data_IF_450547844557
#
_entry.id   IF_450547844557
#
_cell.length_a   1.000
_cell.length_b   1.000
_cell.length_c   1.000
_cell.angle_alpha   90.00
_cell.angle_beta   90.00
_cell.angle_gamma   90.00
#
_symmetry.space_group_name_H-M   'P 1'
#
loop_
_entity.id
_entity.type
_entity.pdbx_description
1 polymer ?
#
# COMPACT_ATOMS: atom_id res chain seq x y z
N UNK A 1 28.06 -37.70 61.77
CA UNK A 1 27.00 -38.01 62.39
C UNK A 1 26.17 -36.44 61.68
N UNK A 2 25.63 -36.51 60.69
CA UNK A 2 24.32 -35.84 60.28
C UNK A 2 23.71 -36.29 58.93
N UNK A 3 22.82 -37.09 59.39
CA UNK A 3 21.82 -37.52 58.70
C UNK A 3 20.78 -36.53 57.44
N UNK A 4 20.94 -36.15 56.15
CA UNK A 4 20.41 -35.17 55.73
C UNK A 4 19.29 -35.17 55.10
N UNK A 5 17.76 -34.88 56.18
CA UNK A 5 16.65 -34.82 55.94
C UNK A 5 16.25 -34.08 54.37
N UNK A 6 15.79 -34.99 53.32
CA UNK A 6 14.83 -34.49 52.25
C UNK A 6 13.61 -34.44 52.59
N UNK A 7 13.47 -32.92 52.72
CA UNK A 7 12.14 -32.74 52.75
C UNK A 7 11.53 -32.21 50.96
N UNK A 8 10.26 -33.45 50.90
CA UNK A 8 9.73 -33.27 49.41
C UNK A 8 8.82 -31.73 49.34
N UNK A 9 8.95 -30.78 48.81
CA UNK A 9 8.23 -29.29 48.82
C UNK A 9 7.36 -30.36 47.39
N UNK A 10 5.93 -30.75 47.45
CA UNK A 10 5.11 -31.08 46.73
C UNK A 10 3.83 -29.52 45.97
N UNK A 11 4.83 -28.86 44.96
CA UNK A 11 4.12 -28.19 44.18
C UNK A 11 2.59 -28.29 43.81
N UNK A 12 1.67 -28.09 44.26
CA UNK A 12 0.38 -28.42 43.15
C UNK A 12 0.15 -27.06 42.35
N UNK A 13 0.07 -27.52 41.13
CA UNK A 13 -0.34 -26.39 40.00
C UNK A 13 -1.86 -26.91 40.16
N UNK A 14 -2.69 -25.90 40.60
CA UNK A 14 -4.24 -25.71 40.53
C UNK A 14 -4.27 -24.86 38.87
N UNK A 15 -4.64 -25.77 38.08
CA UNK A 15 -5.58 -24.83 36.66
C UNK A 15 -6.90 -24.85 37.05
N UNK A 16 -7.42 -23.69 37.00
CA UNK A 16 -8.81 -23.26 37.64
C UNK A 16 -9.15 -22.77 35.89
N UNK A 17 -9.99 -24.22 35.33
CA UNK A 17 -10.45 -23.33 34.45
C UNK A 17 -11.82 -22.69 34.76
N UNK A 18 -11.52 -21.06 34.16
CA UNK A 18 -12.47 -20.19 34.36
C UNK A 18 -13.12 -19.58 33.15
N UNK A 19 -13.23 -19.94 31.89
CA UNK A 19 -13.91 -19.97 30.71
C UNK A 19 -15.51 -20.22 30.66
N UNK A 20 -16.02 -19.16 31.26
CA UNK A 20 -17.37 -18.58 30.94
C UNK A 20 -17.26 -18.07 29.46
N UNK A 21 -17.22 -18.49 27.91
CA UNK A 21 -17.05 -17.83 27.15
C UNK A 21 -18.42 -17.49 26.74
N UNK A 22 -18.96 -16.30 26.07
CA UNK A 22 -20.03 -15.71 25.68
C UNK A 22 -20.08 -16.05 24.22
N UNK A 23 -21.01 -16.61 23.86
CA UNK A 23 -21.54 -17.04 22.70
C UNK A 23 -21.53 -15.96 21.33
N UNK A 24 -20.28 -15.54 21.15
CA UNK A 24 -20.44 -14.44 20.18
C UNK A 24 -20.08 -14.68 18.62
N UNK A 25 -21.05 -14.47 17.81
CA UNK A 25 -20.79 -15.04 16.49
C UNK A 25 -19.99 -14.65 15.99
N UNK A 26 -19.18 -16.05 15.12
CA UNK A 26 -18.38 -15.25 14.41
C UNK A 26 -18.97 -14.36 12.79
N UNK A 27 -18.37 -13.31 12.84
CA UNK A 27 -18.65 -12.63 11.94
C UNK A 27 -17.29 -12.31 11.55
N UNK A 28 -16.87 -13.79 10.46
CA UNK A 28 -15.64 -13.43 10.01
C UNK A 28 -16.03 -12.52 8.49
N UNK A 29 -15.53 -11.70 9.08
CA UNK A 29 -15.11 -10.55 7.95
C UNK A 29 -14.06 -10.95 7.81
N UNK A 30 -13.18 -12.18 6.10
CA UNK A 30 -12.52 -11.83 5.69
C UNK A 30 -12.50 -10.67 5.33
N UNK A 31 -11.43 -10.09 6.28
CA UNK A 31 -10.61 -8.85 5.57
C UNK A 31 -9.18 -9.81 5.10
N UNK A 32 -9.35 -10.69 3.99
CA UNK A 32 -8.58 -10.54 3.01
C UNK A 32 -7.51 -9.42 2.92
N UNK A 33 -6.56 -8.75 4.20
CA UNK A 33 -5.65 -7.76 4.15
C UNK A 33 -5.19 -7.58 2.42
N UNK A 34 -6.03 -6.58 1.44
CA UNK A 34 -5.41 -6.58 0.06
C UNK A 34 -4.41 -5.18 0.23
N UNK A 35 -3.10 -5.89 0.09
CA UNK A 35 -2.19 -5.22 0.24
C UNK A 35 -2.11 -4.13 -0.43
N UNK A 36 -2.70 -2.39 -0.07
CA UNK A 36 -2.40 -1.54 -0.44
C UNK A 36 -1.37 -1.02 -0.74
N UNK A 37 -0.91 -0.97 -2.33
CA UNK A 37 0.58 -0.34 -2.10
C UNK A 37 0.37 1.33 -2.45
N UNK A 38 1.32 1.83 -2.20
CA UNK A 38 0.91 3.82 -2.52
C UNK A 38 2.12 3.82 -3.30
N UNK A 39 1.84 4.80 -4.37
CA UNK A 39 2.89 5.54 -5.25
C UNK A 39 2.62 7.10 -5.03
N UNK A 40 4.02 7.38 -5.29
CA UNK A 40 4.03 9.46 -4.95
C UNK A 40 5.01 9.65 -6.11
N UNK A 41 3.91 10.35 -6.99
CA UNK A 41 5.08 11.19 -8.39
C UNK A 41 4.12 12.18 -8.86
N UNK A 42 5.27 12.71 -9.64
CA UNK A 42 4.36 13.82 -10.93
C UNK A 42 3.58 13.19 -12.08
N UNK A 43 3.07 14.20 -12.28
CA UNK A 43 2.06 14.22 -13.78
C UNK A 43 2.96 14.52 -14.91
N UNK A 44 3.10 13.51 -15.59
CA UNK A 44 4.37 14.11 -16.80
C UNK A 44 3.67 13.66 -18.35
N UNK A 45 2.15 12.98 -18.56
CA UNK A 45 2.07 12.82 -19.30
C UNK A 45 0.20 12.50 -19.55
N UNK A 46 -0.74 13.54 -20.38
CA UNK A 46 -2.10 13.10 -19.82
C UNK A 46 -2.75 12.68 -20.99
N UNK A 47 -3.14 11.34 -21.18
CA UNK A 47 -3.98 11.50 -22.51
C UNK A 47 -5.61 10.81 -22.67
N UNK A 48 -6.43 10.73 -23.39
CA UNK A 48 -7.65 10.98 -23.45
C UNK A 48 -8.35 10.07 -22.19
N UNK A 49 -7.69 8.60 -21.87
CA UNK A 49 -7.89 7.58 -20.72
C UNK A 49 -7.39 7.56 -19.88
N UNK A 50 -5.79 7.75 -19.90
CA UNK A 50 -4.65 7.70 -18.70
C UNK A 50 -3.79 9.02 -18.54
N UNK A 51 -3.52 8.66 -17.18
CA UNK A 51 -2.32 9.72 -16.67
C UNK A 51 -1.17 8.81 -16.54
N UNK A 52 0.00 9.09 -17.01
CA UNK A 52 0.95 8.72 -16.95
C UNK A 52 1.82 9.55 -15.60
N UNK A 53 2.28 8.74 -14.32
CA UNK A 53 2.95 9.40 -13.36
C UNK A 53 4.16 8.84 -12.71
N UNK A 54 5.15 9.45 -12.71
CA UNK A 54 6.53 9.36 -12.49
C UNK A 54 6.93 9.69 -11.21
N UNK A 55 8.07 8.32 -10.55
CA UNK A 55 8.30 8.46 -8.74
C UNK A 55 9.75 9.39 -9.49
N UNK A 56 9.58 10.63 -9.33
CA UNK A 56 10.73 11.50 -9.42
C UNK A 56 10.89 12.33 -8.22
N UNK A 57 12.36 12.67 -7.84
CA UNK A 57 12.93 13.66 -7.06
C UNK A 57 12.16 14.73 -6.74
N UNK A 58 11.90 15.57 -8.17
CA UNK A 58 11.05 17.03 -8.11
C UNK A 58 10.42 17.23 -9.39
N UNK A 59 9.86 18.33 -9.51
CA UNK A 59 8.52 18.52 -10.84
C UNK A 59 9.34 18.31 -11.86
N UNK A 60 10.42 19.18 -12.02
CA UNK A 60 11.19 19.50 -13.26
C UNK A 60 11.95 18.77 -13.38
N UNK A 61 12.53 17.59 -13.06
CA UNK A 61 13.12 16.21 -13.35
C UNK A 61 11.75 15.27 -14.14
N UNK A 62 10.71 15.52 -13.47
CA UNK A 62 9.58 14.73 -14.01
C UNK A 62 9.18 15.29 -15.46
N UNK A 63 8.68 16.45 -15.57
CA UNK A 63 8.57 17.16 -16.91
C UNK A 63 10.10 17.05 -17.72
N UNK A 64 11.24 17.01 -17.51
CA UNK A 64 12.44 16.89 -18.20
C UNK A 64 12.42 15.54 -19.20
N UNK A 65 11.00 14.50 -18.85
CA UNK A 65 11.11 13.44 -19.85
C UNK A 65 10.35 13.35 -20.46
N UNK A 66 10.09 13.49 -21.63
CA UNK A 66 9.48 12.65 -22.21
C UNK A 66 8.80 11.99 -22.54
N UNK A 67 7.24 10.97 -22.83
CA UNK A 67 6.86 9.55 -22.12
C UNK A 67 7.26 8.53 -22.56
N UNK A 68 8.26 8.94 -24.02
CA UNK A 68 8.84 7.66 -24.51
C UNK A 68 10.24 7.76 -23.77
N UNK A 69 11.09 8.47 -23.17
CA UNK A 69 12.04 8.63 -22.49
C UNK A 69 12.19 8.36 -21.38
N UNK A 70 11.20 8.43 -20.45
CA UNK A 70 10.51 8.05 -18.83
C UNK A 70 10.69 6.30 -19.09
N UNK A 71 9.73 5.95 -20.00
CA UNK A 71 9.82 4.67 -20.47
C UNK A 71 10.68 3.78 -20.33
N UNK A 72 11.78 4.14 -21.45
CA UNK A 72 12.77 3.95 -21.35
C UNK A 72 13.98 3.73 -20.80
N UNK A 73 14.21 5.34 -19.84
CA UNK A 73 14.95 5.87 -18.64
C UNK A 73 14.19 5.63 -17.23
N UNK A 74 13.46 5.89 -17.06
CA UNK A 74 12.49 4.78 -15.85
C UNK A 74 11.40 4.09 -15.50
N UNK A 75 11.67 2.99 -16.12
CA UNK A 75 10.67 2.10 -16.52
C UNK A 75 9.54 1.75 -15.35
N UNK A 76 10.63 1.40 -14.33
CA UNK A 76 10.18 1.24 -12.46
C UNK A 76 9.56 2.12 -11.51
N UNK A 77 9.48 3.27 -12.43
CA UNK A 77 9.02 4.29 -11.38
C UNK A 77 7.94 4.89 -12.11
N UNK A 78 7.36 4.30 -13.07
CA UNK A 78 5.99 4.57 -13.54
C UNK A 78 4.61 4.12 -13.63
N UNK A 79 3.65 4.86 -13.38
CA UNK A 79 2.52 4.02 -13.11
C UNK A 79 1.66 4.97 -14.07
N UNK A 80 1.00 3.81 -14.80
CA UNK A 80 -0.87 4.81 -15.55
C UNK A 80 -1.65 4.42 -14.35
N UNK A 81 -2.84 5.75 -14.34
CA UNK A 81 -3.61 5.60 -13.67
C UNK A 81 -5.37 5.60 -14.85
N UNK A 82 -6.11 5.53 -14.38
CA UNK A 82 -7.00 5.70 -15.24
C UNK A 82 -7.77 7.03 -15.16
N UNK A 83 -8.51 7.85 -15.94
CA UNK A 83 -8.99 9.18 -15.69
C UNK A 83 -10.46 9.28 -15.23
N UNK A 84 -10.14 9.33 -13.79
CA UNK A 84 -11.86 9.82 -13.34
C UNK A 84 -12.65 11.15 -13.94
N UNK A 85 -13.98 10.59 -14.21
CA UNK A 85 -14.78 11.82 -14.89
C UNK A 85 -14.78 12.68 -13.41
N UNK A 86 -14.54 13.65 -13.82
CA UNK A 86 -14.63 15.11 -12.63
C UNK A 86 -13.14 15.56 -11.97
N UNK A 87 -12.06 14.54 -12.34
CA UNK A 87 -10.72 15.18 -11.91
C UNK A 87 -10.19 16.06 -13.09
N UNK A 88 -9.36 17.16 -12.90
CA UNK A 88 -8.68 17.99 -13.37
C UNK A 88 -7.20 17.94 -13.65
N UNK A 89 -6.29 17.28 -13.93
CA UNK A 89 -5.18 16.86 -13.73
C UNK A 89 -4.15 17.96 -14.54
N UNK A 90 -3.04 18.05 -14.34
CA UNK A 90 -2.18 19.53 -14.89
C UNK A 90 -0.73 18.73 -14.84
N UNK A 91 -0.12 18.78 -15.96
CA UNK A 91 1.63 18.04 -15.98
C UNK A 91 1.91 18.96 -14.91
N UNK A 92 2.81 17.94 -13.85
CA UNK A 92 3.59 18.33 -13.15
C UNK A 92 2.72 18.42 -11.92
N UNK A 93 1.58 18.38 -11.68
CA UNK A 93 0.76 18.01 -10.56
C UNK A 93 1.37 16.83 -9.67
N UNK A 94 1.82 17.12 -8.44
CA UNK A 94 2.36 15.81 -7.77
C UNK A 94 0.34 15.05 -7.39
N UNK A 95 0.67 13.54 -7.60
CA UNK A 95 0.13 12.92 -7.00
C UNK A 95 0.44 11.94 -5.79
N UNK A 96 -0.63 11.13 -4.62
CA UNK A 96 -0.46 10.29 -4.04
C UNK A 96 -1.56 9.20 -4.61
N UNK A 97 -1.14 7.79 -5.22
CA UNK A 97 -2.06 7.07 -5.69
C UNK A 97 -1.84 5.83 -4.59
N UNK A 98 -2.84 5.40 -4.07
CA UNK A 98 -3.33 3.87 -3.48
C UNK A 98 -4.04 3.11 -3.99
N UNK A 99 -3.12 1.96 -4.39
CA UNK A 99 -3.92 0.89 -5.45
C UNK A 99 -3.99 -0.49 -5.08
N UNK A 100 -4.88 -1.26 -4.78
CA UNK A 100 -5.21 -2.70 -4.24
C UNK A 100 -4.23 -3.81 -5.62
N UNK A 101 -4.20 -3.51 -6.93
CA UNK A 101 -3.71 -4.34 -8.01
C UNK A 101 -3.32 -3.62 -9.16
N UNK A 102 -2.32 -3.99 -9.98
CA UNK A 102 -2.13 -3.18 -11.48
C UNK A 102 -2.67 -4.66 -12.57
N UNK A 103 -2.58 -3.86 -13.61
CA UNK A 103 -2.73 -4.60 -14.63
C UNK A 103 -1.47 -4.33 -15.55
N UNK A 104 -1.01 -5.92 -15.75
CA UNK A 104 0.46 -6.46 -16.30
C UNK A 104 0.30 -5.73 -17.95
N UNK A 105 1.21 -4.60 -18.24
CA UNK A 105 1.11 -3.47 -19.38
C UNK A 105 1.96 -2.49 -18.68
N UNK A 106 3.09 -2.08 -19.81
CA UNK A 106 4.55 -1.25 -20.01
C UNK A 106 4.34 0.43 -19.90
N UNK A 107 3.97 1.22 -19.47
CA UNK A 107 4.11 0.97 -17.79
C UNK A 107 2.62 0.07 -17.28
N UNK A 108 2.87 -0.28 -15.65
CA UNK A 108 1.42 -1.36 -15.21
C UNK A 108 0.96 0.02 -14.79
N UNK A 109 -0.35 -0.25 -14.86
CA UNK A 109 -1.85 0.05 -14.77
C UNK A 109 -2.29 0.10 -13.57
N UNK A 110 -2.49 0.69 -12.54
CA UNK A 110 -2.88 0.88 -11.54
C UNK A 110 -4.74 0.75 -11.24
N UNK A 111 -5.33 -0.06 -10.97
CA UNK A 111 -6.67 -0.80 -10.76
C UNK A 111 -7.44 -0.03 -9.49
N UNK A 112 -8.41 0.57 -9.95
CA UNK A 112 -9.40 0.70 -8.17
C UNK A 112 -8.35 1.47 -7.49
N UNK A 113 -7.53 2.55 -7.98
CA UNK A 113 -6.59 3.61 -7.53
C UNK A 113 -7.57 4.64 -6.94
N UNK A 114 -7.15 4.67 -5.56
CA UNK A 114 -7.65 6.26 -5.43
C UNK A 114 -6.30 7.44 -5.36
N UNK A 115 -6.63 8.37 -6.13
CA UNK A 115 -5.78 9.11 -6.35
C UNK A 115 -6.01 10.71 -5.19
N UNK A 116 -4.98 11.07 -4.26
CA UNK A 116 -5.26 12.26 -3.80
C UNK A 116 -4.27 13.23 -4.62
N UNK A 117 -4.82 14.82 -4.55
CA UNK A 117 -3.68 15.50 -5.44
C UNK A 117 -3.35 16.20 -4.34
N UNK A 118 -1.48 16.81 -4.44
CA UNK A 118 -0.78 17.56 -3.47
C UNK A 118 -0.95 18.86 -4.14
N UNK A 119 -1.58 19.52 -3.41
CA UNK A 119 -1.47 20.76 -3.92
C UNK A 119 0.19 21.53 -3.84
N UNK A 120 0.93 22.40 -4.92
CA UNK A 120 1.87 22.94 -5.01
C UNK A 120 2.18 23.79 -4.29
N UNK A 121 3.43 24.03 -3.03
CA UNK A 121 3.91 24.97 -2.62
C UNK A 121 4.48 26.43 -3.73
#
# INVERSE_FOLDING_TARGET
>A
MSKKTIITLITILTLACGCTVALDAPTQTNTASLKTETFTGYVISIDTVYILVADTATQKEALSYSEMEAIKFIPNKLLKIPIEKNRNYQLGDKLVISFGVTTKSTPPIAKDAIVEKIPNE
#
